data_IF_683237717350
#
_entry.id   IF_683237717350
#
_cell.length_a   1.000
_cell.length_b   1.000
_cell.length_c   1.000
_cell.angle_alpha   90.00
_cell.angle_beta   90.00
_cell.angle_gamma   90.00
#
_symmetry.space_group_name_H-M   'P 1'
#
loop_
_entity.id
_entity.type
_entity.pdbx_description
1 polymer ?
#
# COMPACT_ATOMS: atom_id res chain seq x y z
N UNK A 1 3.35 -2.76 7.52
CA UNK A 1 2.92 -1.89 6.50
C UNK A 1 4.32 -1.42 5.06
N UNK A 2 5.48 -1.63 6.03
CA UNK A 2 6.55 -1.10 5.18
C UNK A 2 6.54 -1.51 3.96
N UNK A 3 6.12 -2.93 3.72
CA UNK A 3 6.32 -3.78 2.11
C UNK A 3 5.33 -3.49 1.29
N UNK A 4 4.00 -2.47 1.67
CA UNK A 4 2.56 -2.46 0.80
C UNK A 4 2.52 -1.90 -0.43
N UNK A 5 4.38 -1.71 -0.86
CA UNK A 5 4.59 -1.48 -2.14
C UNK A 5 5.56 -2.23 -2.80
N UNK A 6 5.60 -3.34 -2.39
CA UNK A 6 6.51 -4.76 -2.81
C UNK A 6 5.47 -5.38 -3.06
N UNK A 7 4.47 -5.50 -4.27
CA UNK A 7 3.67 -6.39 -4.45
C UNK A 7 3.66 -7.37 -5.29
N UNK A 8 5.28 -7.38 -6.19
CA UNK A 8 5.84 -8.27 -7.29
C UNK A 8 6.85 -9.01 -6.44
N UNK A 9 7.15 -9.97 -7.03
CA UNK A 9 8.19 -10.64 -6.81
C UNK A 9 9.88 -9.50 -7.91
N UNK A 10 9.21 -8.74 -8.91
CA UNK A 10 9.76 -8.96 -10.21
C UNK A 10 9.17 -6.86 -10.40
N UNK A 11 9.90 -6.34 -10.72
CA UNK A 11 9.35 -4.86 -11.06
C UNK A 11 9.00 -3.50 -9.98
N UNK A 12 9.02 -3.92 -8.81
CA UNK A 12 9.05 -3.01 -7.86
C UNK A 12 10.36 -1.87 -7.46
N UNK A 13 11.45 -2.33 -7.80
CA UNK A 13 12.49 -1.71 -8.38
C UNK A 13 12.95 -1.36 -9.33
N UNK A 14 13.74 -0.67 -9.57
CA UNK A 14 14.72 0.34 -10.87
C UNK A 14 15.79 -0.42 -10.82
N UNK A 15 15.96 -1.22 -12.52
CA UNK A 15 17.29 -2.13 -12.87
C UNK A 15 18.49 -1.15 -12.32
N UNK A 16 19.42 -1.87 -12.01
CA UNK A 16 20.04 -3.27 -11.85
C UNK A 16 19.29 -3.70 -10.33
N UNK A 17 18.24 -3.10 -9.92
CA UNK A 17 18.11 -3.04 -8.05
C UNK A 17 17.29 -4.27 -8.11
N UNK A 18 17.21 -4.87 -6.88
CA UNK A 18 16.26 -6.07 -6.28
C UNK A 18 16.38 -6.06 -5.04
N UNK A 19 15.09 -7.02 -4.70
CA UNK A 19 15.34 -7.50 -2.93
C UNK A 19 16.70 -7.66 -2.05
N UNK A 20 17.92 -7.89 -3.06
CA UNK A 20 18.79 -7.73 -2.17
C UNK A 20 19.14 -6.26 -1.93
N UNK A 21 18.71 -5.56 -2.23
CA UNK A 21 19.08 -4.62 -2.16
C UNK A 21 18.25 -4.39 -0.43
N UNK A 22 17.01 -4.63 -0.19
CA UNK A 22 16.08 -4.54 0.62
C UNK A 22 16.93 -5.46 1.81
N UNK A 23 17.01 -6.83 1.74
CA UNK A 23 18.09 -7.48 2.52
C UNK A 23 19.21 -7.00 2.99
N UNK A 24 20.30 -6.21 2.32
CA UNK A 24 21.03 -5.65 2.55
C UNK A 24 21.28 -4.23 3.38
N UNK A 25 20.09 -3.36 2.97
CA UNK A 25 20.05 -2.12 4.20
C UNK A 25 18.99 -2.93 5.50
N UNK A 26 18.58 -3.58 5.36
CA UNK A 26 17.67 -4.20 6.63
C UNK A 26 19.17 -4.96 7.19
N UNK A 27 19.69 -5.64 6.90
CA UNK A 27 20.84 -6.05 7.65
C UNK A 27 21.71 -5.38 7.94
N UNK A 28 21.88 -4.23 7.16
CA UNK A 28 22.88 -3.36 8.44
C UNK A 28 21.79 -2.48 9.34
N UNK A 29 21.21 -2.15 8.72
CA UNK A 29 19.98 -1.45 10.19
C UNK A 29 20.04 -2.52 11.43
N UNK A 30 19.78 -3.73 11.05
CA UNK A 30 19.66 -4.34 12.16
C UNK A 30 20.79 -4.70 12.87
N UNK A 31 22.09 -4.41 12.63
CA UNK A 31 23.47 -4.21 13.00
C UNK A 31 23.20 -3.00 13.92
N UNK A 32 22.97 -1.53 13.61
CA UNK A 32 23.12 -0.13 13.71
C UNK A 32 22.11 -0.30 14.93
N UNK A 33 20.97 -0.43 14.76
CA UNK A 33 19.67 -0.37 15.62
C UNK A 33 19.03 -1.71 16.09
N UNK A 34 19.49 -1.92 16.52
CA UNK A 34 18.53 -3.49 16.43
C UNK A 34 17.39 -3.69 17.47
N UNK A 35 16.62 -3.10 17.91
CA UNK A 35 16.07 -3.20 19.10
C UNK A 35 14.59 -1.97 18.16
N UNK A 36 15.27 -1.25 17.30
CA UNK A 36 14.34 -0.50 16.14
C UNK A 36 13.52 -1.21 14.87
N UNK A 37 15.10 -1.91 14.08
CA UNK A 37 14.76 -2.57 13.35
C UNK A 37 14.02 -4.01 13.44
N UNK A 38 14.07 -4.48 14.68
CA UNK A 38 13.14 -5.54 15.16
C UNK A 38 11.53 -5.46 14.90
N UNK A 39 11.23 -3.92 15.27
CA UNK A 39 9.85 -3.48 15.66
C UNK A 39 9.52 -3.22 14.34
N UNK A 40 10.28 -2.63 13.32
CA UNK A 40 10.03 -1.98 12.02
C UNK A 40 9.53 -3.53 11.08
N UNK A 41 9.92 -4.17 11.34
CA UNK A 41 9.96 -5.65 10.23
C UNK A 41 10.22 -7.00 10.78
N UNK A 42 10.64 -7.41 12.22
CA UNK A 42 10.23 -8.76 12.10
C UNK A 42 9.24 -9.04 12.43
N UNK A 43 8.63 -8.90 12.90
CA UNK A 43 6.82 -9.29 13.71
C UNK A 43 6.24 -9.34 11.75
N UNK A 44 6.28 -8.20 11.22
CA UNK A 44 5.41 -8.27 9.72
C UNK A 44 5.55 -9.49 8.97
N UNK A 45 7.64 -9.48 8.96
CA UNK A 45 7.85 -10.92 8.19
C UNK A 45 7.68 -12.06 8.93
N UNK A 46 7.68 -12.34 10.48
CA UNK A 46 7.14 -13.69 10.84
C UNK A 46 5.30 -13.74 10.72
N UNK A 47 4.53 -12.55 10.80
CA UNK A 47 3.47 -12.90 10.16
C UNK A 47 3.02 -13.54 8.77
N UNK A 48 3.77 -12.72 8.09
CA UNK A 48 3.75 -13.63 6.31
C UNK A 48 4.58 -14.74 6.34
N UNK A 49 5.58 -14.99 7.06
CA UNK A 49 5.91 -16.22 6.82
C UNK A 49 4.60 -17.31 7.88
N UNK A 50 3.86 -16.63 8.85
CA UNK A 50 3.23 -17.97 9.73
C UNK A 50 4.24 -18.27 10.80
N UNK A 51 5.45 -17.82 11.55
CA UNK A 51 5.93 -17.85 12.62
C UNK A 51 5.95 -16.73 13.84
N UNK A 52 6.17 -17.23 14.53
CA UNK A 52 6.46 -15.73 15.52
C UNK A 52 8.11 -15.80 16.70
N UNK A 53 8.36 -14.81 16.85
CA UNK A 53 9.54 -14.76 17.64
C UNK A 53 11.02 -15.10 16.90
N UNK A 54 10.65 -15.03 15.26
CA UNK A 54 12.31 -15.51 14.46
C UNK A 54 12.96 -13.71 14.08
N UNK A 55 14.47 -13.68 14.76
CA UNK A 55 14.93 -12.85 14.08
C UNK A 55 15.15 -12.60 12.70
N UNK A 56 15.57 -11.36 11.92
CA UNK A 56 16.13 -11.62 11.07
C UNK A 56 16.33 -12.32 10.04
N UNK A 57 17.80 -12.42 10.43
CA UNK A 57 18.79 -14.15 10.01
C UNK A 57 17.56 -14.94 10.02
N UNK A 58 16.91 -15.32 11.37
CA UNK A 58 16.55 -16.72 11.07
C UNK A 58 15.15 -16.70 10.41
N UNK A 59 14.59 -15.77 9.79
CA UNK A 59 13.52 -15.54 8.89
C UNK A 59 13.91 -15.90 7.53
N UNK A 60 15.46 -15.18 7.21
CA UNK A 60 15.97 -15.75 6.22
C UNK A 60 16.07 -17.41 5.88
N UNK A 61 16.93 -17.94 6.60
CA UNK A 61 17.21 -19.31 6.80
C UNK A 61 15.48 -20.07 6.53
N UNK A 62 14.85 -19.84 7.11
CA UNK A 62 13.33 -20.30 7.39
C UNK A 62 12.49 -20.17 6.37
N UNK A 63 12.77 -19.25 5.52
CA UNK A 63 12.32 -18.76 3.83
C UNK A 63 12.93 -20.17 3.31
N UNK A 64 14.61 -20.37 2.94
CA UNK A 64 14.82 -20.90 2.76
C UNK A 64 14.18 -22.50 2.75
N UNK A 65 14.40 -22.80 3.98
CA UNK A 65 13.96 -24.03 4.60
C UNK A 65 12.56 -24.63 3.52
N UNK A 66 12.11 -23.53 3.38
CA UNK A 66 10.49 -23.40 3.30
C UNK A 66 10.32 -23.54 1.52
N UNK A 67 11.43 -23.49 1.13
CA UNK A 67 11.70 -23.48 -0.61
C UNK A 67 11.56 -22.50 -1.23
N UNK A 68 11.07 -21.42 -0.03
CA UNK A 68 10.89 -19.91 -0.93
C UNK A 68 12.27 -18.98 -1.05
N UNK A 69 11.55 -17.58 -1.31
CA UNK A 69 12.70 -16.52 -1.40
C UNK A 69 12.64 -15.01 -0.90
N UNK A 70 13.30 -14.29 -0.22
CA UNK A 70 13.01 -13.38 0.52
C UNK A 70 11.93 -12.70 -0.36
N UNK A 71 12.22 -11.98 -1.86
CA UNK A 71 11.48 -11.23 -2.46
C UNK A 71 9.66 -11.82 -2.82
N UNK A 72 9.93 -13.35 -2.33
CA UNK A 72 8.78 -13.64 -2.38
C UNK A 72 7.53 -13.48 -0.95
N UNK A 73 8.67 -13.86 -0.11
CA UNK A 73 8.17 -13.07 1.83
C UNK A 73 7.48 -11.88 1.46
N UNK A 74 8.12 -11.12 0.89
CA UNK A 74 7.83 -9.11 0.64
C UNK A 74 6.78 -9.29 -0.19
N UNK A 75 6.51 -10.33 -1.15
CA UNK A 75 5.57 -9.78 -1.48
C UNK A 75 4.20 -10.51 -1.75
N UNK A 76 4.01 -10.80 0.03
CA UNK A 76 3.09 -11.14 0.51
C UNK A 76 2.33 -10.21 0.95
N UNK A 77 0.96 -9.71 0.68
CA UNK A 77 -0.16 -8.93 0.95
C UNK A 77 -0.13 -8.64 2.59
N UNK A 78 -0.05 -7.81 3.06
CA UNK A 78 -0.66 -7.05 4.47
C UNK A 78 -2.03 -7.40 4.49
N UNK A 79 -2.35 -7.94 5.68
CA UNK A 79 -3.99 -8.36 5.83
C UNK A 79 -4.63 -7.05 7.00
N UNK A 80 -5.59 -6.94 6.68
CA UNK A 80 -6.45 -5.50 7.52
C UNK A 80 -6.98 -6.14 8.67
N UNK A 81 -6.73 -7.52 8.93
CA UNK A 81 -7.39 -8.76 9.68
C UNK A 81 -5.85 -8.35 11.19
N UNK A 82 -4.79 -8.46 10.44
CA UNK A 82 -3.66 -8.44 11.09
C UNK A 82 -3.48 -7.59 12.50
N UNK A 83 -3.26 -8.21 13.74
CA UNK A 83 -2.93 -6.79 14.74
C UNK A 83 -1.14 -7.48 15.26
N UNK A 84 -0.85 -6.58 15.49
CA UNK A 84 0.60 -6.72 15.64
C UNK A 84 1.02 -6.34 17.35
N UNK A 85 2.13 -6.32 18.28
CA UNK A 85 2.24 -6.55 19.69
C UNK A 85 2.20 -5.11 20.09
N UNK A 86 1.70 -4.35 19.29
CA UNK A 86 1.79 -2.79 19.68
C UNK A 86 0.84 -2.46 19.56
N UNK A 87 -0.04 -3.38 18.54
CA UNK A 87 -2.17 -3.00 18.31
C UNK A 87 -1.83 -3.14 16.69
N UNK A 88 -2.96 -2.60 16.10
CA UNK A 88 -3.28 -2.11 14.95
C UNK A 88 -2.34 -1.28 14.21
N UNK A 89 -1.87 -1.69 13.07
CA UNK A 89 -0.70 -0.70 12.31
C UNK A 89 -1.50 -0.81 11.02
N UNK A 90 -1.77 0.42 10.75
CA UNK A 90 -2.42 0.99 9.30
C UNK A 90 -1.71 2.34 8.85
N UNK A 91 -1.63 2.66 8.01
CA UNK A 91 -1.05 3.38 7.07
C UNK A 91 -2.19 4.68 6.94
N UNK A 92 -2.11 6.25 7.09
CA UNK A 92 -3.02 7.03 6.44
C UNK A 92 -4.43 6.79 6.19
N UNK A 93 -3.55 6.61 4.37
CA UNK A 93 -4.41 6.02 3.31
C UNK A 93 -5.62 4.77 3.82
N UNK A 94 -4.56 3.83 4.72
CA UNK A 94 -5.60 2.16 4.78
C UNK A 94 -6.52 2.72 5.44
N UNK A 95 -6.39 3.72 6.57
CA UNK A 95 -7.12 3.60 7.93
C UNK A 95 -8.43 4.58 7.21
N UNK A 96 -8.47 5.51 6.46
CA UNK A 96 -9.28 5.75 5.55
C UNK A 96 -10.23 4.98 4.47
N UNK A 97 -9.29 3.89 3.88
CA UNK A 97 -10.19 3.03 3.29
C UNK A 97 -10.87 1.93 3.73
N UNK A 98 -10.12 1.37 5.29
CA UNK A 98 -10.79 0.92 6.01
C UNK A 98 -12.27 1.31 6.52
N UNK A 99 -12.57 2.73 6.70
CA UNK A 99 -13.60 3.19 6.67
C UNK A 99 -14.74 3.28 5.64
N UNK A 100 -14.18 3.18 4.50
CA UNK A 100 -14.77 3.06 3.55
C UNK A 100 -15.31 1.75 3.14
N UNK A 101 -14.57 0.64 4.05
CA UNK A 101 -15.12 -0.46 3.87
C UNK A 101 -15.57 -0.70 4.28
N UNK A 102 -15.46 -0.62 6.16
CA UNK A 102 -16.61 -0.58 7.03
C UNK A 102 -18.37 -0.30 6.82
N UNK A 103 -17.85 1.20 6.40
CA UNK A 103 -19.00 1.67 5.33
C UNK A 103 -20.11 1.05 4.36
N UNK A 104 -19.35 0.11 3.70
CA UNK A 104 -19.41 -0.71 2.56
C UNK A 104 -19.72 -0.13 1.35
N UNK A 105 -19.08 0.76 1.27
CA UNK A 105 -18.27 1.23 -0.31
C UNK A 105 -17.68 0.40 -1.16
N UNK A 106 -16.86 -1.11 -0.45
CA UNK A 106 -16.08 -2.03 -1.03
C UNK A 106 -17.47 -3.29 -1.21
N UNK A 107 -18.63 -2.68 -1.23
CA UNK A 107 -19.59 -4.16 -0.83
C UNK A 107 -19.70 -4.56 -2.59
N UNK A 108 -20.08 -6.08 -2.91
CA UNK A 108 -19.81 -6.95 -2.39
C UNK A 108 -18.59 -7.54 -2.40
N UNK A 109 -17.35 -6.91 -2.16
CA UNK A 109 -15.95 -7.20 -2.64
C UNK A 109 -15.22 -7.37 -1.68
N UNK A 110 -15.90 -6.70 -0.08
CA UNK A 110 -14.93 -6.43 1.17
C UNK A 110 -14.05 -7.43 1.57
N UNK A 111 -14.46 -8.46 1.65
CA UNK A 111 -13.63 -9.65 1.61
C UNK A 111 -12.86 -10.13 0.99
N UNK A 112 -12.50 -9.70 -0.21
CA UNK A 112 -11.05 -9.61 -1.39
C UNK A 112 -10.57 -8.02 -1.21
N UNK A 113 -10.48 -7.72 -0.60
CA UNK A 113 -9.73 -6.27 -0.41
C UNK A 113 -9.10 -6.23 0.40
N UNK A 114 -7.45 -6.08 1.17
CA UNK A 114 -7.15 -5.80 1.79
C UNK A 114 -6.55 -4.07 1.84
N UNK A 115 -6.77 -3.47 2.52
CA UNK A 115 -7.39 -2.18 2.12
C UNK A 115 -5.74 -1.47 3.03
N UNK A 116 -4.82 -1.86 3.46
CA UNK A 116 -3.52 -2.26 3.63
C UNK A 116 -2.51 -2.16 3.13
N UNK A 117 -2.91 -2.56 1.57
CA UNK A 117 -2.34 -2.70 0.09
C UNK A 117 -2.60 -1.17 -0.29
N UNK A 118 -3.73 -0.97 -0.46
CA UNK A 118 -3.66 0.73 -1.04
C UNK A 118 -2.89 2.06 -0.49
N UNK A 119 -2.65 2.66 -1.65
CA UNK A 119 -1.42 4.12 -1.72
C UNK A 119 -2.64 5.22 -1.99
N UNK A 120 -1.87 6.10 -1.74
CA UNK A 120 -2.92 7.57 -1.85
C UNK A 120 -3.53 7.63 -3.30
N UNK A 121 -2.75 7.27 -4.15
CA UNK A 121 -2.86 7.10 -5.88
C UNK A 121 -4.64 6.47 -5.87
N UNK A 122 -4.19 5.05 -4.98
CA UNK A 122 -5.40 3.70 -5.39
C UNK A 122 -6.41 4.81 -4.66
N UNK A 123 -6.50 5.50 -3.37
CA UNK A 123 -7.45 5.96 -3.12
C UNK A 123 -8.40 6.70 -3.29
N UNK A 124 -7.60 7.82 -4.59
CA UNK A 124 -8.57 9.00 -5.12
C UNK A 124 -9.06 8.30 -6.53
N UNK A 125 -7.96 7.32 -7.26
CA UNK A 125 -8.87 6.92 -7.75
C UNK A 125 -10.12 6.44 -8.09
N UNK A 126 -10.20 5.30 -6.93
CA UNK A 126 -11.16 4.52 -6.73
C UNK A 126 -12.64 5.41 -6.92
N UNK A 127 -13.63 4.90 -7.56
CA UNK A 127 -14.70 5.34 -8.18
C UNK A 127 -16.29 5.78 -7.71
N UNK A 128 -15.71 6.05 -6.25
CA UNK A 128 -16.63 6.44 -5.45
C UNK A 128 -16.90 7.76 -4.66
N UNK A 129 -16.76 8.68 -5.81
CA UNK A 129 -16.46 10.10 -5.91
C UNK A 129 -17.50 10.57 -6.80
N UNK A 130 -17.99 12.08 -6.46
CA UNK A 130 -19.13 12.48 -7.10
C UNK A 130 -18.12 12.65 -8.83
N UNK A 131 -18.98 12.95 -9.73
CA UNK A 131 -18.45 12.81 -10.64
C UNK A 131 -19.04 13.90 -11.77
N UNK A 132 -20.61 14.12 -11.03
CA UNK A 132 -21.24 15.51 -11.86
C UNK A 132 -20.80 16.75 -11.34
N UNK A 133 -20.34 17.73 -11.85
CA UNK A 133 -19.90 18.74 -11.49
C UNK A 133 -20.91 19.58 -11.07
N UNK A 134 -22.04 19.79 -11.57
CA UNK A 134 -23.33 20.71 -11.33
C UNK A 134 -23.80 20.00 -9.57
N UNK A 135 -23.13 19.36 -9.32
CA UNK A 135 -23.54 18.80 -7.81
C UNK A 135 -22.67 19.54 -6.74
N UNK A 136 -21.21 19.60 -6.94
CA UNK A 136 -20.55 20.34 -6.25
C UNK A 136 -20.71 21.43 -5.68
N UNK A 137 -20.23 21.71 -4.59
CA UNK A 137 -20.88 23.03 -3.87
C UNK A 137 -20.26 24.06 -4.47
N UNK A 138 -21.48 25.25 -4.23
CA UNK A 138 -21.15 26.42 -5.10
C UNK A 138 -19.38 26.84 -4.97
N UNK A 139 -18.63 27.18 -3.67
CA UNK A 139 -17.58 27.90 -3.56
C UNK A 139 -16.53 26.73 -4.46
N UNK A 140 -17.03 25.54 -4.51
CA UNK A 140 -15.94 24.38 -5.49
C UNK A 140 -15.65 25.38 -6.99
N UNK A 141 -14.43 25.79 -6.67
CA UNK A 141 -13.51 25.75 -8.11
C UNK A 141 -14.31 27.63 -7.98
N UNK A 142 -14.77 28.39 -7.53
CA UNK A 142 -15.69 29.49 -7.79
C UNK A 142 -14.58 30.62 -7.98
N UNK A 143 -13.28 30.45 -7.29
CA UNK A 143 -12.26 31.89 -7.45
C UNK A 143 -11.02 31.27 -8.23
N UNK A 144 -11.41 30.57 -8.57
CA UNK A 144 -10.45 28.79 -9.75
C UNK A 144 -10.48 29.65 -11.26
N UNK A 145 -9.56 30.02 -11.69
CA UNK A 145 -9.27 29.67 -13.62
C UNK A 145 -9.54 28.32 -13.88
N UNK A 146 -9.29 27.34 -13.02
CA UNK A 146 -9.09 26.11 -13.75
C UNK A 146 -9.74 25.30 -12.84
N UNK A 147 -10.98 24.91 -13.51
CA UNK A 147 -12.24 24.08 -13.09
C UNK A 147 -11.78 22.11 -13.01
N UNK A 148 -11.47 22.15 -11.69
CA UNK A 148 -11.44 20.64 -11.25
C UNK A 148 -12.54 19.70 -11.24
N UNK A 149 -12.52 18.64 -11.54
CA UNK A 149 -13.44 17.44 -10.83
C UNK A 149 -14.00 17.25 -9.94
N UNK A 150 -13.07 17.83 -8.58
CA UNK A 150 -12.94 17.60 -7.06
C UNK A 150 -12.85 19.12 -6.84
N UNK A 151 -12.90 19.67 -5.27
CA UNK A 151 -13.02 20.84 -4.41
C UNK A 151 -11.79 20.51 -3.70
N UNK A 152 -11.04 20.95 -4.00
CA UNK A 152 -9.46 21.15 -2.96
C UNK A 152 -9.88 22.07 -1.62
N UNK A 153 -10.16 21.26 -0.45
CA UNK A 153 -10.76 22.63 0.81
C UNK A 153 -9.66 23.33 1.00
N UNK A 154 -8.16 22.39 0.97
CA UNK A 154 -7.59 23.49 1.50
C UNK A 154 -6.08 23.50 1.10
N UNK A 155 -5.20 24.30 1.10
CA UNK A 155 -3.85 24.33 0.21
C UNK A 155 -3.84 25.02 -0.43
N UNK A 156 -2.28 26.00 -0.40
CA UNK A 156 -2.03 27.57 -1.10
C UNK A 156 -1.60 26.87 -2.56
N UNK A 157 -0.76 25.59 -3.08
CA UNK A 157 -0.96 24.91 -4.03
C UNK A 157 -2.19 23.68 -4.90
N UNK A 158 -2.07 23.89 -6.15
CA UNK A 158 -3.45 23.29 -6.37
C UNK A 158 -2.68 22.24 -6.80
N UNK A 159 -3.66 20.96 -6.26
CA UNK A 159 -3.36 19.44 -6.17
C UNK A 159 -3.85 18.94 -7.27
N UNK A 160 -3.07 18.40 -8.30
CA UNK A 160 -3.81 17.43 -9.47
C UNK A 160 -3.60 16.26 -8.91
N UNK A 161 -5.28 15.21 -9.65
CA UNK A 161 -5.06 13.82 -9.04
C UNK A 161 -5.26 12.91 -10.02
N UNK A 162 -4.01 12.78 -10.72
CA UNK A 162 -4.55 11.85 -11.92
C UNK A 162 -5.23 10.46 -12.02
N UNK A 163 -5.96 10.51 -12.91
CA UNK A 163 -7.06 9.44 -13.05
C UNK A 163 -8.00 9.24 -11.79
N UNK A 164 -8.50 10.58 -11.20
CA UNK A 164 -9.29 10.77 -10.30
C UNK A 164 -10.50 10.16 -10.80
N UNK A 165 -11.17 9.34 -9.82
CA UNK A 165 -12.83 8.68 -9.59
C UNK A 165 -12.50 8.12 -11.02
N UNK A 166 -12.04 7.15 -11.33
CA UNK A 166 -11.57 6.44 -12.81
C UNK A 166 -12.03 4.61 -12.22
N UNK A 167 -11.51 4.48 -11.34
CA UNK A 167 -11.46 2.86 -11.29
C UNK A 167 -12.37 2.43 -10.73
N UNK A 168 -12.76 1.59 -11.11
CA UNK A 168 -14.17 0.44 -10.34
C UNK A 168 -13.48 -0.64 -9.71
N UNK A 169 -13.98 -0.70 -8.21
CA UNK A 169 -13.34 -1.52 -7.12
C UNK A 169 -13.08 -3.04 -7.96
N UNK A 170 -12.41 -4.32 -7.78
CA UNK A 170 -12.12 -5.29 -8.09
C UNK A 170 -11.61 -6.67 -6.94
N UNK A 171 -11.81 -7.88 -7.00
CA UNK A 171 -11.35 -8.33 -6.04
C UNK A 171 -9.69 -8.37 -6.30
N UNK A 172 -9.09 -8.62 -4.94
CA UNK A 172 -7.46 -8.49 -4.88
C UNK A 172 -6.93 -7.40 -5.33
N UNK A 173 -7.65 -6.19 -5.29
CA UNK A 173 -6.86 -4.99 -6.15
C UNK A 173 -5.66 -4.26 -5.41
N UNK A 174 -4.98 -4.01 -6.03
CA UNK A 174 -3.53 -3.65 -5.27
C UNK A 174 -2.28 -5.05 -4.84
N UNK A 175 -3.00 -5.99 -5.22
CA UNK A 175 -1.88 -7.20 -4.02
C UNK A 175 -0.71 -7.56 -4.76
N UNK A 176 -1.23 -7.21 -5.95
CA UNK A 176 -0.11 -7.87 -7.28
C UNK A 176 0.43 -6.66 -8.29
N UNK A 177 0.28 -5.43 -7.71
CA UNK A 177 0.64 -4.62 -8.92
C UNK A 177 2.47 -3.63 -8.86
N UNK A 178 3.02 -4.10 -9.81
CA UNK A 178 3.95 -3.07 -9.86
C UNK A 178 4.57 -2.11 -9.55
N UNK A 179 5.00 -1.46 -8.45
CA UNK A 179 5.77 0.18 -8.39
C UNK A 179 6.83 0.60 -8.72
N UNK A 180 6.79 0.36 -10.07
CA UNK A 180 8.00 0.72 -10.92
C UNK A 180 8.06 2.32 -10.89
N UNK A 181 9.28 2.90 -10.68
CA UNK A 181 9.52 4.58 -10.74
C UNK A 181 10.01 4.42 -11.81
N UNK A 182 10.11 5.70 -12.81
CA UNK A 182 9.39 7.16 -12.11
C UNK A 182 8.07 7.52 -12.41
N UNK A 183 7.56 6.73 -13.34
CA UNK A 183 6.18 7.22 -13.64
C UNK A 183 4.92 6.22 -12.84
N UNK A 184 5.30 5.63 -12.24
CA UNK A 184 4.52 4.86 -11.45
C UNK A 184 3.09 4.24 -11.96
N UNK A 185 3.55 3.61 -13.22
CA UNK A 185 2.28 3.02 -14.38
C UNK A 185 1.61 2.06 -13.82
N UNK A 186 0.24 2.09 -13.69
CA UNK A 186 -0.64 1.26 -13.38
C UNK A 186 -0.61 -0.05 -14.58
N UNK A 187 -0.37 -1.17 -14.85
CA UNK A 187 0.17 -1.58 -15.40
C UNK A 187 -2.17 -2.80 -15.85
N UNK A 188 -1.98 -2.97 -17.13
CA UNK A 188 -3.35 -3.25 -17.16
C UNK A 188 -3.48 -5.01 -15.77
N UNK A 189 -5.11 -5.04 -15.34
CA UNK A 189 -5.27 -5.43 -14.09
C UNK A 189 -4.67 -5.31 -12.82
N UNK A 190 -4.26 -4.17 -12.84
CA UNK A 190 -3.98 -3.39 -11.87
C UNK A 190 -5.32 -2.11 -12.33
#
# INVERSE_FOLDING_TARGET
>A
LIFSWIDTVYKNYPPPLDAHLVASVMTIWNHMQPAYAANLWNEALNKRLGTEGLDLPQILVEVENRGSSFDQLLAIPEQDGWVYADGKSVSCVAYVLQIYKAAGLFDPLSDSIEATEFTIKDAYSLKFFENDTTRLPRWCNEEDNVKLPYCQIRGRYRMELPGYNTIDPYPHMNEKCPSLPPKYYRSSSC
#
